data_IF_867692750868
#
_entry.id   IF_867692750868
#
_cell.length_a   1.000
_cell.length_b   1.000
_cell.length_c   1.000
_cell.angle_alpha   90.00
_cell.angle_beta   90.00
_cell.angle_gamma   90.00
#
_symmetry.space_group_name_H-M   'P 1'
#
loop_
_entity.id
_entity.type
_entity.pdbx_description
1 polymer ?
#
# COMPACT_ATOMS: atom_id res chain seq x y z
N UNK A 1 1.18 -1.18 0.33
CA UNK A 1 2.41 -1.41 1.24
C UNK A 1 1.51 -2.50 1.87
N UNK A 2 0.69 -2.72 3.25
CA UNK A 2 0.99 -3.76 4.01
C UNK A 2 0.01 -4.55 3.59
N UNK A 3 -0.92 -4.56 2.25
CA UNK A 3 -1.82 -5.23 1.25
C UNK A 3 -0.44 -6.33 0.78
N UNK A 4 0.47 -5.79 0.30
CA UNK A 4 1.24 -5.92 -1.20
C UNK A 4 2.24 -7.05 -0.59
N UNK A 5 2.62 -6.42 1.18
CA UNK A 5 3.54 -7.66 1.48
C UNK A 5 2.67 -8.55 2.26
N UNK A 6 1.33 -8.52 2.47
CA UNK A 6 0.37 -9.43 2.35
C UNK A 6 0.59 -10.57 1.43
N UNK A 7 0.29 -10.01 0.43
CA UNK A 7 0.58 -10.71 -0.77
C UNK A 7 1.85 -11.36 -1.43
N UNK A 8 2.85 -10.68 -1.09
CA UNK A 8 4.17 -11.25 -1.48
C UNK A 8 4.75 -12.67 -0.23
N UNK A 9 3.93 -12.22 0.58
CA UNK A 9 4.19 -13.34 2.10
C UNK A 9 3.67 -15.04 1.60
N UNK A 10 2.66 -14.78 0.69
CA UNK A 10 2.44 -15.98 -0.38
C UNK A 10 3.26 -16.77 -0.55
N UNK A 11 4.91 -16.24 -0.83
CA UNK A 11 6.02 -16.98 -1.53
C UNK A 11 7.05 -16.91 -0.03
N UNK A 12 7.09 -18.67 -0.19
CA UNK A 12 7.45 -19.04 1.03
C UNK A 12 9.30 -17.98 1.18
N UNK A 13 9.78 -17.79 -0.01
CA UNK A 13 11.21 -17.12 0.17
C UNK A 13 11.21 -15.31 0.47
N UNK A 14 9.63 -15.06 0.67
CA UNK A 14 9.72 -13.86 1.35
C UNK A 14 8.56 -13.86 2.86
N UNK A 15 7.55 -14.80 2.78
CA UNK A 15 6.97 -14.82 4.20
C UNK A 15 7.66 -14.90 5.23
N UNK A 16 8.77 -16.24 5.35
CA UNK A 16 9.90 -16.83 5.78
C UNK A 16 11.12 -15.90 6.20
N UNK A 17 11.15 -15.02 5.37
CA UNK A 17 12.09 -14.00 6.63
C UNK A 17 11.52 -12.21 7.00
N UNK A 18 10.08 -12.52 7.13
CA UNK A 18 8.89 -11.36 7.60
C UNK A 18 9.51 -11.63 9.19
N UNK A 19 9.56 -10.22 10.04
CA UNK A 19 9.50 -9.89 11.32
C UNK A 19 8.56 -11.29 11.83
N UNK A 20 8.39 -12.16 12.97
CA UNK A 20 7.84 -12.79 13.55
C UNK A 20 6.50 -12.40 13.80
N UNK A 21 5.33 -13.15 13.67
CA UNK A 21 3.67 -11.79 14.09
C UNK A 21 3.57 -11.09 13.29
N UNK A 22 3.99 -10.85 12.43
CA UNK A 22 4.12 -9.24 11.41
C UNK A 22 3.12 -9.68 10.59
N UNK A 23 2.94 -10.62 9.98
CA UNK A 23 1.31 -11.21 9.32
C UNK A 23 0.31 -11.04 10.22
N UNK A 24 0.07 -11.57 10.85
CA UNK A 24 -0.82 -11.37 12.00
C UNK A 24 -1.27 -10.30 12.92
N UNK A 25 -0.27 -9.02 11.89
CA UNK A 25 -1.03 -7.65 12.16
C UNK A 25 -1.28 -6.84 10.85
N UNK A 26 -1.16 -7.89 9.23
CA UNK A 26 -1.67 -7.37 8.47
C UNK A 26 -3.11 -7.43 7.84
N UNK A 27 -4.09 -6.66 7.62
CA UNK A 27 -5.56 -6.83 7.38
C UNK A 27 -5.50 -6.53 5.99
N UNK A 28 -6.44 -7.63 5.01
CA UNK A 28 -6.41 -7.21 3.67
C UNK A 28 -7.06 -6.01 2.98
N UNK A 29 -6.41 -5.71 2.35
CA UNK A 29 -7.15 -4.07 1.45
C UNK A 29 -8.15 -4.97 0.70
N UNK A 30 -9.21 -4.28 -0.04
CA UNK A 30 -10.05 -4.58 -1.09
C UNK A 30 -9.17 -3.98 -2.26
N UNK A 31 -9.15 -5.09 -3.45
CA UNK A 31 -7.96 -4.34 -4.41
C UNK A 31 -9.00 -3.50 -4.81
N UNK A 32 -10.24 -2.88 -4.84
CA UNK A 32 -10.83 -1.93 -5.16
C UNK A 32 -10.67 -0.34 -4.86
N UNK A 33 -9.79 -0.40 -3.94
CA UNK A 33 -9.06 0.49 -2.63
C UNK A 33 -9.57 1.98 -3.43
N UNK A 34 -8.26 1.71 -4.75
CA UNK A 34 -8.06 3.10 -4.98
C UNK A 34 -9.41 4.13 -5.71
N UNK A 35 -9.87 3.04 -6.28
CA UNK A 35 -11.46 3.62 -7.11
C UNK A 35 -12.68 3.91 -5.63
N UNK A 36 -12.52 3.45 -4.98
CA UNK A 36 -13.40 3.43 -3.78
C UNK A 36 -12.70 5.37 -3.14
N UNK A 37 -11.73 5.37 -2.64
CA UNK A 37 -11.21 6.61 -2.64
C UNK A 37 -11.54 7.74 -2.99
N UNK A 38 -11.10 7.17 -4.45
CA UNK A 38 -11.54 8.37 -5.31
C UNK A 38 -12.89 8.82 -5.60
N UNK A 39 -13.86 7.75 -5.37
CA UNK A 39 -15.18 8.01 -5.14
C UNK A 39 -15.52 8.70 -3.90
N UNK A 40 -15.10 7.99 -2.96
CA UNK A 40 -15.15 8.63 -1.41
C UNK A 40 -14.86 10.63 -1.41
N UNK A 41 -13.85 10.90 -1.91
CA UNK A 41 -13.70 12.24 -1.88
C UNK A 41 -14.47 13.19 -2.93
N UNK A 42 -14.74 12.62 -4.13
CA UNK A 42 -15.79 13.25 -5.01
C UNK A 42 -17.25 13.45 -4.30
N UNK A 43 -17.48 12.23 -3.63
CA UNK A 43 -19.32 12.15 -2.77
C UNK A 43 -19.17 13.39 -1.67
N UNK A 44 -17.87 13.53 -1.27
CA UNK A 44 -17.96 15.03 -0.22
C UNK A 44 -17.93 16.09 -0.90
N UNK A 45 -18.23 16.18 -2.47
CA UNK A 45 -18.52 17.54 -2.51
C UNK A 45 -17.14 18.27 -3.35
N UNK A 46 -15.95 17.28 -2.87
CA UNK A 46 -14.34 18.04 -3.53
C UNK A 46 -14.62 17.90 -5.14
N UNK A 47 -13.85 18.99 -5.88
CA UNK A 47 -13.50 18.66 -7.06
C UNK A 47 -12.43 17.96 -6.57
N UNK A 48 -11.79 16.73 -7.94
CA UNK A 48 -10.04 15.72 -7.53
C UNK A 48 -9.94 16.35 -8.92
N UNK A 49 -8.76 17.52 -8.53
CA UNK A 49 -7.59 17.53 -9.23
C UNK A 49 -6.11 17.10 -10.01
N UNK A 50 -5.53 16.14 -9.40
CA UNK A 50 -4.93 15.40 -9.26
C UNK A 50 -5.15 14.26 -8.98
N UNK A 51 -5.18 12.61 -9.46
CA UNK A 51 -5.20 11.32 -9.16
C UNK A 51 -3.98 10.55 -10.36
N UNK A 52 -2.90 10.05 -8.72
CA UNK A 52 -2.08 9.11 -9.56
C UNK A 52 -1.66 8.00 -8.68
N UNK A 53 -1.70 6.85 -9.78
CA UNK A 53 -1.10 5.69 -8.66
C UNK A 53 0.41 5.11 -9.46
N UNK A 54 0.82 5.11 -8.41
CA UNK A 54 2.59 4.77 -9.20
C UNK A 54 3.24 3.41 -7.87
N UNK A 55 3.78 2.47 -8.88
CA UNK A 55 4.28 1.50 -8.52
C UNK A 55 5.88 2.21 -8.01
N UNK A 56 5.83 1.87 -6.88
CA UNK A 56 7.22 1.99 -5.95
C UNK A 56 8.03 0.39 -6.01
N UNK A 57 9.28 0.26 -6.16
CA UNK A 57 10.01 -0.65 -5.49
C UNK A 57 11.03 -0.20 -4.88
N UNK A 58 11.32 -0.67 -3.96
CA UNK A 58 12.11 -0.54 -2.33
C UNK A 58 12.59 -1.84 -2.12
N UNK A 59 14.01 -1.72 -1.65
CA UNK A 59 14.26 -2.93 -0.48
C UNK A 59 14.47 -2.18 0.64
N UNK A 60 14.58 -3.33 1.65
CA UNK A 60 14.59 -2.38 3.32
C UNK A 60 14.51 -4.29 3.87
N UNK A 61 15.32 -3.72 5.04
CA UNK A 61 15.11 -4.91 5.95
C UNK A 61 14.33 -4.67 6.94
N UNK A 62 13.22 -3.42 7.15
CA UNK A 62 12.62 -2.56 7.93
C UNK A 62 11.79 -3.97 8.81
N UNK A 63 11.12 -4.66 7.81
CA UNK A 63 10.21 -6.02 7.76
C UNK A 63 10.67 -7.47 7.89
N UNK A 64 12.17 -6.98 7.71
CA UNK A 64 12.99 -8.39 7.99
C UNK A 64 13.27 -9.21 9.70
N UNK A 65 13.07 -10.42 9.71
CA UNK A 65 13.54 -10.80 11.03
C UNK A 65 15.04 -10.77 11.41
N UNK A 66 15.55 -10.75 9.95
CA UNK A 66 17.36 -10.72 9.79
C UNK A 66 18.00 -9.33 9.99
N UNK A 67 18.78 -9.02 10.91
CA UNK A 67 19.08 -7.45 10.49
C UNK A 67 20.07 -7.37 8.79
N UNK A 68 19.82 -6.70 8.08
CA UNK A 68 20.54 -6.08 7.05
C UNK A 68 20.35 -7.47 5.83
N UNK A 69 19.47 -8.08 5.89
CA UNK A 69 18.28 -8.75 4.95
C UNK A 69 17.52 -8.27 4.42
N UNK A 70 17.68 -7.68 3.27
CA UNK A 70 16.67 -6.66 2.94
C UNK A 70 15.54 -7.30 1.80
N UNK A 71 14.45 -7.15 2.11
CA UNK A 71 13.39 -7.91 1.19
C UNK A 71 13.24 -6.72 0.41
N UNK A 72 13.01 -7.74 -0.97
CA UNK A 72 12.46 -6.54 -2.06
C UNK A 72 11.06 -6.38 -2.20
N UNK A 73 10.96 -4.98 -1.81
CA UNK A 73 9.05 -4.52 -1.69
C UNK A 73 8.64 -4.46 -3.09
N UNK A 74 7.64 -4.54 -3.94
CA UNK A 74 6.84 -4.11 -5.11
C UNK A 74 5.31 -3.69 -4.40
N UNK A 75 5.56 -2.13 -4.39
CA UNK A 75 3.69 -1.99 -4.12
C UNK A 75 3.16 -0.64 -4.87
N UNK A 76 2.01 -0.78 -4.64
CA UNK A 76 1.03 0.73 -5.05
C UNK A 76 1.48 1.92 -4.26
N UNK A 77 1.47 3.03 -4.40
CA UNK A 77 1.39 4.19 -3.80
C UNK A 77 0.16 4.99 -4.72
N UNK A 78 -0.69 5.83 -4.00
CA UNK A 78 -1.48 6.35 -4.44
C UNK A 78 -1.42 7.90 -4.08
N UNK A 79 -1.91 9.29 -5.00
CA UNK A 79 -1.57 10.36 -4.95
C UNK A 79 -2.83 10.88 -5.45
N UNK A 80 -3.66 11.81 -4.19
CA UNK A 80 -5.08 12.36 -4.35
C UNK A 80 -4.96 14.00 -4.32
N UNK A 81 -4.87 15.22 -5.23
CA UNK A 81 -5.05 16.15 -4.98
C UNK A 81 -6.39 16.40 -5.20
N UNK A 82 -7.37 17.62 -3.95
CA UNK A 82 -8.92 18.04 -4.27
C UNK A 82 -8.91 19.30 -3.90
N UNK A 83 -10.07 19.89 -4.17
CA UNK A 83 -10.27 21.51 -3.91
C UNK A 83 -11.62 21.63 -3.46
N UNK A 84 -11.91 22.14 -2.56
CA UNK A 84 -13.11 22.12 -2.32
C UNK A 84 -13.50 23.40 -3.67
N UNK A 85 -14.90 23.33 -4.19
CA UNK A 85 -15.49 23.99 -5.01
C UNK A 85 -15.82 25.78 -4.59
N UNK A 86 -14.97 26.35 -5.09
CA UNK A 86 -15.56 27.67 -4.50
C UNK A 86 -17.74 28.46 -4.71
N UNK A 87 -18.13 28.73 -4.10
CA UNK A 87 -19.59 28.53 -3.39
C UNK A 87 -19.49 29.92 -3.93
#
# INVERSE_FOLDING_TARGET
LEHEILEQSKRPEFGGRLTAGYLETLVEIEGDFADNLKSDVASTGFRITHFECREYHDETDAFSQNPGDNLSLKFVGLEIAAEKPES
#
